data_IF_150255345552
#
_entry.id   IF_150255345552
#
_cell.length_a   1.000
_cell.length_b   1.000
_cell.length_c   1.000
_cell.angle_alpha   90.00
_cell.angle_beta   90.00
_cell.angle_gamma   90.00
#
_symmetry.space_group_name_H-M   'P 1'
#
loop_
_entity.id
_entity.type
_entity.pdbx_description
1 polymer ?
#
# COMPACT_ATOMS: atom_id res chain seq x y z
N UNK A 1 8.23 -43.98 4.29
CA UNK A 1 8.47 -42.54 4.09
C UNK A 1 9.91 -41.96 4.04
N UNK A 2 11.20 -43.16 3.04
CA UNK A 2 12.33 -42.86 2.90
C UNK A 2 13.07 -43.47 1.65
N UNK A 3 12.49 -43.60 1.05
CA UNK A 3 12.41 -44.05 -0.73
C UNK A 3 12.34 -42.82 -1.95
N UNK A 4 12.10 -42.27 -1.54
CA UNK A 4 11.62 -40.85 -2.44
C UNK A 4 12.73 -39.58 -2.48
N UNK A 5 14.41 -39.96 -1.87
CA UNK A 5 15.53 -39.12 -1.96
C UNK A 5 16.17 -39.51 -3.02
N UNK A 6 16.30 -40.50 -3.25
CA UNK A 6 17.21 -41.03 -4.25
C UNK A 6 16.81 -40.52 -6.08
N UNK A 7 15.40 -40.60 -5.74
CA UNK A 7 14.93 -40.41 -7.42
C UNK A 7 14.73 -38.34 -7.63
N UNK A 8 15.04 -37.92 -6.43
CA UNK A 8 15.05 -36.22 -6.73
C UNK A 8 16.50 -36.06 -7.61
N UNK A 9 17.49 -36.63 -6.80
CA UNK A 9 18.70 -36.15 -7.10
C UNK A 9 19.81 -36.53 -8.68
N UNK A 10 18.41 -37.84 -9.04
CA UNK A 10 19.17 -38.16 -10.56
C UNK A 10 18.16 -37.23 -11.92
N UNK A 11 17.20 -36.22 -10.98
CA UNK A 11 16.83 -35.86 -12.06
C UNK A 11 16.97 -34.18 -11.69
N UNK A 12 18.17 -33.70 -10.84
CA UNK A 12 18.53 -32.89 -10.83
C UNK A 12 19.94 -32.51 -11.58
N UNK A 13 20.21 -33.91 -11.55
CA UNK A 13 21.49 -33.75 -12.67
C UNK A 13 21.58 -33.83 -14.29
N UNK A 14 20.40 -33.88 -14.74
CA UNK A 14 20.13 -33.87 -16.26
C UNK A 14 19.66 -32.28 -16.72
N UNK A 15 19.54 -31.58 -15.75
CA UNK A 15 19.70 -30.23 -16.25
C UNK A 15 20.30 -28.95 -16.95
N UNK A 16 21.51 -29.46 -16.21
CA UNK A 16 22.90 -29.15 -16.16
C UNK A 16 23.86 -28.80 -17.50
N UNK A 17 23.25 -29.77 -18.37
CA UNK A 17 24.41 -30.12 -19.68
C UNK A 17 24.31 -29.42 -20.80
N UNK A 18 23.12 -28.44 -20.92
CA UNK A 18 22.56 -27.57 -21.50
C UNK A 18 22.87 -26.27 -21.39
N UNK A 19 23.85 -25.68 -21.50
CA UNK A 19 24.47 -24.20 -21.71
C UNK A 19 25.75 -23.84 -22.02
N UNK A 20 26.35 -24.61 -23.30
CA UNK A 20 27.45 -24.53 -23.13
C UNK A 20 27.87 -24.24 -24.41
N UNK A 21 28.27 -22.86 -25.45
CA UNK A 21 28.73 -22.62 -26.47
C UNK A 21 28.02 -21.94 -27.70
N UNK A 22 28.60 -20.54 -27.40
CA UNK A 22 28.86 -20.01 -29.06
C UNK A 22 29.44 -18.79 -29.06
N UNK A 23 30.73 -19.14 -29.18
CA UNK A 23 31.89 -17.47 -29.05
C UNK A 23 32.10 -17.19 -30.65
N UNK A 24 31.18 -16.81 -30.91
CA UNK A 24 30.96 -15.81 -32.35
C UNK A 24 32.11 -14.27 -32.33
N UNK A 25 33.19 -14.30 -32.16
CA UNK A 25 34.06 -13.07 -32.49
C UNK A 25 33.58 -12.55 -34.19
N UNK A 26 33.21 -11.27 -34.40
CA UNK A 26 33.27 -10.39 -35.52
C UNK A 26 33.12 -9.27 -35.10
N UNK A 27 34.15 -8.39 -36.20
CA UNK A 27 34.17 -7.25 -36.11
C UNK A 27 33.02 -6.30 -36.83
N UNK A 28 33.10 -4.81 -36.36
CA UNK A 28 32.41 -3.86 -36.84
C UNK A 28 32.61 -3.32 -38.26
N UNK A 29 31.48 -2.58 -38.78
CA UNK A 29 30.75 -1.49 -38.54
C UNK A 29 29.78 -0.48 -39.33
N UNK A 30 29.07 0.00 -38.79
CA UNK A 30 27.78 0.89 -38.97
C UNK A 30 26.79 0.40 -40.02
N UNK A 31 25.62 0.78 -39.03
CA UNK A 31 24.70 1.25 -40.05
C UNK A 31 23.89 1.22 -41.17
N UNK A 32 22.22 0.79 -40.88
CA UNK A 32 21.06 1.09 -41.19
C UNK A 32 19.72 0.84 -40.53
N UNK A 33 19.65 2.01 -40.16
CA UNK A 33 18.00 1.67 -39.56
C UNK A 33 16.88 1.23 -40.50
N UNK A 34 16.54 -0.01 -40.49
CA UNK A 34 15.48 -0.58 -40.90
C UNK A 34 14.28 -1.21 -39.56
N UNK A 35 13.38 -1.40 -39.29
CA UNK A 35 12.70 -1.60 -38.52
C UNK A 35 12.18 -3.14 -38.22
N UNK A 36 13.31 -4.04 -38.48
CA UNK A 36 12.99 -5.29 -37.97
C UNK A 36 12.25 -5.64 -37.16
N UNK A 37 11.07 -6.43 -37.37
CA UNK A 37 10.31 -7.75 -36.86
C UNK A 37 10.44 -7.82 -35.69
N UNK A 38 9.74 -7.85 -34.89
CA UNK A 38 9.30 -8.69 -33.00
C UNK A 38 9.76 -9.86 -33.60
N UNK A 39 11.14 -10.25 -32.95
CA UNK A 39 11.22 -11.48 -32.46
C UNK A 39 11.11 -11.58 -30.70
N UNK A 40 10.85 -12.87 -30.23
CA UNK A 40 10.44 -13.13 -28.71
C UNK A 40 11.71 -12.72 -28.11
N UNK A 41 11.87 -12.05 -27.96
CA UNK A 41 12.59 -11.10 -26.25
C UNK A 41 11.63 -11.23 -25.09
N UNK A 42 11.44 -11.90 -24.77
CA UNK A 42 10.56 -11.32 -23.38
C UNK A 42 11.27 -9.99 -23.09
N UNK A 43 10.03 -9.30 -23.58
CA UNK A 43 9.98 -7.82 -23.01
C UNK A 43 10.08 -7.72 -21.70
N UNK A 44 10.99 -7.11 -20.96
CA UNK A 44 11.07 -6.96 -19.56
C UNK A 44 11.50 -5.26 -19.25
N UNK A 45 10.81 -5.03 -18.46
CA UNK A 45 10.51 -3.49 -17.73
C UNK A 45 12.42 -3.13 -17.93
N UNK A 46 12.49 -2.13 -18.70
CA UNK A 46 13.69 -1.16 -18.32
C UNK A 46 13.40 0.22 -18.20
N UNK A 47 14.60 1.12 -18.27
CA UNK A 47 14.45 2.13 -17.81
C UNK A 47 15.47 3.19 -18.20
N UNK A 48 15.13 3.02 -19.59
CA UNK A 48 15.44 3.90 -21.12
C UNK A 48 15.47 4.85 -21.51
N UNK A 49 14.37 5.28 -20.46
CA UNK A 49 13.71 6.82 -21.21
C UNK A 49 13.66 7.88 -19.79
N UNK A 50 13.00 9.17 -20.43
CA UNK A 50 13.65 9.99 -19.29
C UNK A 50 12.59 9.76 -18.19
N UNK A 51 13.18 10.07 -16.89
CA UNK A 51 12.71 9.74 -15.82
C UNK A 51 11.76 9.02 -15.40
N UNK A 52 12.55 7.32 -16.30
CA UNK A 52 11.86 6.13 -15.99
C UNK A 52 11.61 6.01 -14.23
N UNK A 53 10.58 5.70 -13.87
CA UNK A 53 10.92 4.79 -12.45
C UNK A 53 11.70 3.46 -12.11
N UNK A 54 11.55 3.41 -11.52
CA UNK A 54 12.18 2.01 -11.06
C UNK A 54 11.49 0.31 -11.30
N UNK A 55 12.09 -0.31 -12.34
CA UNK A 55 11.45 -1.68 -12.91
C UNK A 55 10.25 -2.49 -11.65
N UNK A 56 10.60 -2.58 -10.42
CA UNK A 56 9.82 -2.33 -9.51
C UNK A 56 8.24 -1.77 -9.27
N UNK A 57 8.61 -0.40 -9.57
CA UNK A 57 7.77 0.33 -9.03
C UNK A 57 6.53 0.37 -10.53
N UNK A 58 7.66 0.69 -11.27
CA UNK A 58 6.69 0.04 -12.94
C UNK A 58 5.91 -0.76 -13.09
N UNK A 59 5.95 -2.09 -12.60
CA UNK A 59 5.51 -2.96 -12.28
C UNK A 59 4.12 -2.97 -11.34
N UNK A 60 4.53 -1.98 -9.99
CA UNK A 60 3.55 -2.23 -9.59
C UNK A 60 2.35 -1.35 -9.67
N UNK A 61 2.83 -0.11 -10.49
CA UNK A 61 1.94 1.00 -11.05
C UNK A 61 1.25 0.06 -12.58
N UNK A 62 2.04 -0.18 -13.34
CA UNK A 62 1.05 -0.99 -14.62
C UNK A 62 0.27 -1.89 -13.83
N UNK A 63 0.82 -2.69 -12.77
CA UNK A 63 -0.30 -4.10 -12.47
C UNK A 63 -2.09 -3.48 -12.14
N UNK A 64 -1.94 -2.11 -11.54
CA UNK A 64 -2.71 -1.40 -11.07
C UNK A 64 -3.74 -1.28 -12.23
N UNK A 65 -2.49 -0.41 -13.36
CA UNK A 65 -3.50 -0.13 -14.59
C UNK A 65 -4.01 -0.76 -15.88
N UNK A 66 -3.92 -2.19 -15.31
CA UNK A 66 -3.68 -3.24 -16.50
C UNK A 66 -5.53 -3.30 -16.78
N UNK A 67 -6.29 -3.00 -15.60
CA UNK A 67 -7.72 -2.94 -15.28
C UNK A 67 -8.17 -2.18 -16.38
N UNK A 68 -7.60 -0.94 -16.34
CA UNK A 68 -8.20 0.09 -17.20
C UNK A 68 -7.68 -0.24 -18.79
N UNK A 69 -6.72 -1.09 -19.06
CA UNK A 69 -5.90 -1.95 -20.08
C UNK A 69 -7.21 -2.37 -20.69
N UNK A 70 -7.93 -3.51 -20.06
CA UNK A 70 -8.65 -4.73 -20.50
C UNK A 70 -7.93 -5.79 -20.24
N UNK A 71 -6.55 -5.39 -19.46
CA UNK A 71 -5.59 -6.83 -19.23
C UNK A 71 -5.47 -6.90 -17.99
N UNK A 72 -6.72 -7.21 -17.00
CA UNK A 72 -6.97 -7.01 -15.63
C UNK A 72 -6.01 -8.65 -15.27
N UNK A 73 -5.71 -8.67 -14.58
CA UNK A 73 -5.18 -9.60 -13.22
C UNK A 73 -6.21 -10.19 -12.95
N UNK A 74 -6.66 -11.03 -13.44
CA UNK A 74 -7.70 -12.38 -13.08
C UNK A 74 -7.13 -13.17 -11.25
N UNK A 75 -8.08 -13.87 -11.16
CA UNK A 75 -8.13 -14.61 -9.92
C UNK A 75 -7.36 -15.51 -9.95
N UNK A 76 -6.78 -16.49 -11.25
CA UNK A 76 -6.10 -17.19 -11.35
C UNK A 76 -4.73 -16.67 -11.17
N UNK A 77 -4.41 -15.43 -12.19
CA UNK A 77 -2.88 -14.34 -11.79
C UNK A 77 -2.75 -14.35 -10.75
N UNK A 78 -3.89 -13.60 -10.03
CA UNK A 78 -3.51 -12.88 -8.53
C UNK A 78 -3.09 -14.18 -7.41
N UNK A 79 -3.58 -15.14 -7.30
CA UNK A 79 -3.50 -16.52 -6.54
C UNK A 79 -1.81 -16.85 -6.71
N UNK A 80 -1.27 -16.09 -7.56
CA UNK A 80 -0.01 -17.03 -7.89
C UNK A 80 1.08 -15.91 -8.03
N UNK A 81 1.12 -14.56 -8.55
CA UNK A 81 1.73 -13.55 -7.45
C UNK A 81 1.44 -12.99 -6.47
N UNK A 82 0.43 -12.89 -5.60
CA UNK A 82 0.53 -12.59 -4.25
C UNK A 82 1.37 -12.61 -3.31
N UNK A 83 1.54 -13.85 -3.28
CA UNK A 83 2.79 -14.84 -2.52
C UNK A 83 4.22 -13.87 -2.29
N UNK A 84 4.13 -14.17 -4.49
CA UNK A 84 5.61 -13.39 -4.41
C UNK A 84 5.48 -11.57 -4.30
N UNK A 85 4.69 -10.97 -4.50
CA UNK A 85 4.75 -9.29 -3.61
C UNK A 85 4.42 -9.20 -2.16
N UNK A 86 3.66 -10.21 -1.60
CA UNK A 86 4.21 -10.14 0.26
C UNK A 86 5.68 -10.86 0.63
N UNK A 87 6.26 -11.23 -0.45
CA UNK A 87 7.85 -11.57 -0.20
C UNK A 87 8.54 -10.86 -0.56
N UNK A 88 8.11 -9.64 -1.60
CA UNK A 88 9.32 -8.54 -1.98
C UNK A 88 8.68 -7.79 -0.66
N UNK A 89 7.72 -7.66 -0.51
CA UNK A 89 7.60 -6.71 0.65
C UNK A 89 7.96 -6.74 2.19
N UNK A 90 8.57 -8.14 2.30
CA UNK A 90 8.93 -8.57 3.43
C UNK A 90 10.24 -8.06 3.38
N UNK A 91 10.60 -8.50 2.41
CA UNK A 91 12.68 -8.49 1.87
C UNK A 91 12.44 -6.84 1.67
N UNK A 92 11.77 -5.90 1.41
CA UNK A 92 12.28 -4.78 1.10
C UNK A 92 11.91 -4.01 2.60
N UNK A 93 11.59 -4.50 3.25
CA UNK A 93 11.48 -4.32 4.96
C UNK A 93 12.41 -4.40 5.78
N UNK A 94 13.60 -5.41 4.99
CA UNK A 94 14.69 -6.05 5.94
C UNK A 94 15.70 -5.23 5.57
N UNK A 95 16.77 -5.00 6.44
CA UNK A 95 18.06 -4.28 6.84
C UNK A 95 19.06 -4.95 5.82
N UNK A 96 18.96 -6.25 5.76
CA UNK A 96 19.93 -7.39 5.39
C UNK A 96 19.70 -7.89 4.00
N UNK A 97 18.84 -7.65 3.65
CA UNK A 97 18.40 -8.17 1.77
C UNK A 97 19.50 -7.53 1.05
N UNK A 98 19.63 -8.61 0.05
CA UNK A 98 20.59 -8.18 -0.54
C UNK A 98 19.70 -7.72 -2.05
N UNK A 99 20.12 -6.80 -2.59
CA UNK A 99 19.61 -6.30 -4.07
C UNK A 99 19.19 -7.07 -5.22
N UNK A 100 20.26 -8.54 -5.41
CA UNK A 100 20.09 -9.54 -6.44
C UNK A 100 18.53 -10.47 -5.83
N UNK A 101 18.35 -10.23 -4.25
CA UNK A 101 17.30 -11.38 -3.91
C UNK A 101 16.37 -10.55 -4.20
N UNK A 102 15.87 -9.39 -4.05
CA UNK A 102 14.69 -8.25 -4.66
C UNK A 102 14.66 -8.32 -6.44
N UNK A 103 15.26 -8.47 -7.17
CA UNK A 103 15.36 -8.08 -8.66
C UNK A 103 15.09 -9.70 -8.56
N UNK A 104 15.63 -11.22 -8.14
CA UNK A 104 15.48 -12.40 -8.63
C UNK A 104 13.23 -12.46 -8.51
N UNK A 105 12.94 -11.87 -6.91
CA UNK A 105 11.43 -11.61 -6.88
C UNK A 105 10.65 -11.10 -7.94
N UNK A 106 11.29 -9.78 -8.27
CA UNK A 106 10.30 -9.59 -9.46
C UNK A 106 10.56 -10.04 -10.73
N UNK A 107 12.28 -10.63 -11.18
CA UNK A 107 11.89 -11.06 -12.30
C UNK A 107 11.18 -12.56 -12.69
N UNK A 108 11.14 -12.98 -11.26
CA UNK A 108 9.90 -14.19 -10.81
C UNK A 108 8.19 -13.62 -10.88
N UNK A 109 7.80 -12.62 -10.70
CA UNK A 109 6.73 -11.58 -10.84
C UNK A 109 6.47 -11.64 -12.62
N UNK A 110 7.47 -11.07 -12.76
CA UNK A 110 7.36 -11.06 -14.22
C UNK A 110 6.99 -12.33 -15.19
N UNK A 111 7.53 -13.12 -15.01
CA UNK A 111 7.79 -14.54 -15.49
C UNK A 111 6.51 -15.30 -15.40
N UNK A 112 5.70 -14.63 -14.04
CA UNK A 112 4.53 -15.78 -13.87
C UNK A 112 3.46 -14.70 -14.83
N UNK A 113 3.45 -13.12 -15.21
CA UNK A 113 2.64 -12.32 -15.79
C UNK A 113 2.71 -12.75 -17.29
N UNK A 114 1.21 -12.42 -18.05
CA UNK A 114 1.46 -12.77 -19.64
C UNK A 114 2.08 -11.60 -20.39
N UNK A 115 3.10 -12.10 -21.18
CA UNK A 115 4.37 -11.53 -22.06
C UNK A 115 3.25 -9.86 -22.66
N UNK A 116 2.13 -10.20 -22.35
CA UNK A 116 0.89 -9.14 -23.24
C UNK A 116 0.84 -7.90 -21.95
N UNK A 117 1.08 -8.37 -21.18
CA UNK A 117 0.38 -7.56 -19.60
C UNK A 117 1.63 -6.82 -19.52
N UNK A 118 3.46 -7.22 -19.60
CA UNK A 118 4.26 -6.87 -19.32
C UNK A 118 4.57 -5.80 -20.25
N UNK A 119 4.27 -6.09 -21.78
CA UNK A 119 4.49 -5.41 -22.89
C UNK A 119 3.18 -4.02 -22.73
N UNK A 120 1.84 -3.96 -22.09
CA UNK A 120 1.45 -3.26 -21.90
C UNK A 120 1.78 -2.20 -20.86
N UNK A 121 2.59 -2.66 -20.10
CA UNK A 121 3.05 -2.02 -18.27
C UNK A 121 4.29 -1.65 -19.24
N UNK A 122 5.36 -2.13 -19.91
CA UNK A 122 6.02 -1.13 -20.61
C UNK A 122 5.80 0.03 -21.55
N UNK A 123 4.67 -0.38 -22.52
CA UNK A 123 4.26 1.01 -23.35
C UNK A 123 3.85 1.71 -22.19
N UNK A 124 3.26 1.89 -21.09
CA UNK A 124 2.60 2.59 -20.02
C UNK A 124 4.34 4.22 -20.23
N UNK A 125 5.18 3.60 -19.72
CA UNK A 125 6.65 4.28 -19.67
C UNK A 125 6.26 5.47 -18.88
N UNK A 126 5.77 4.91 -17.55
CA UNK A 126 5.31 5.34 -16.51
C UNK A 126 6.40 5.92 -15.78
N UNK A 127 6.54 7.43 -14.98
CA UNK A 127 7.13 8.63 -14.76
C UNK A 127 6.92 8.67 -13.24
N UNK A 128 7.50 9.43 -12.29
CA UNK A 128 7.20 9.73 -11.19
C UNK A 128 6.02 10.64 -11.06
N UNK A 129 5.22 11.33 -12.08
CA UNK A 129 4.07 12.56 -12.26
C UNK A 129 3.37 11.07 -12.35
N UNK A 130 3.19 10.34 -13.31
CA UNK A 130 2.01 9.08 -13.09
C UNK A 130 1.99 8.17 -11.85
N UNK A 131 2.96 8.26 -11.27
CA UNK A 131 2.73 7.58 -10.04
C UNK A 131 2.15 8.89 -8.79
N UNK A 132 2.16 9.74 -8.67
CA UNK A 132 1.47 11.22 -8.05
C UNK A 132 0.51 11.01 -8.72
N UNK A 133 -0.22 10.94 -10.08
CA UNK A 133 -1.11 11.12 -10.52
C UNK A 133 -2.34 9.84 -10.36
N UNK A 134 -1.99 8.94 -10.27
CA UNK A 134 -2.32 7.25 -9.56
C UNK A 134 -2.66 7.56 -7.84
N UNK A 135 -2.04 7.77 -6.92
CA UNK A 135 -2.46 8.45 -5.90
C UNK A 135 -3.25 9.35 -5.77
N UNK A 136 -3.45 10.22 -6.50
CA UNK A 136 -4.95 11.32 -6.23
C UNK A 136 -5.64 10.29 -6.86
N UNK A 137 -6.03 9.30 -7.87
CA UNK A 137 -6.78 8.87 -8.35
C UNK A 137 -7.34 7.71 -7.01
N UNK A 138 -6.31 7.02 -6.39
CA UNK A 138 -7.19 6.01 -5.63
C UNK A 138 -7.43 6.82 -4.69
N UNK A 139 -7.42 8.08 -3.99
CA UNK A 139 -7.61 7.96 -2.60
C UNK A 139 -6.13 7.98 -1.87
N UNK A 140 -5.39 7.72 -2.35
CA UNK A 140 -4.23 7.18 -1.06
C UNK A 140 -3.69 8.80 -1.11
N UNK A 141 -4.57 9.76 -0.29
CA UNK A 141 -4.21 10.87 0.56
C UNK A 141 -2.97 10.56 2.13
N UNK A 142 -2.40 11.79 1.56
CA UNK A 142 -1.16 11.46 2.88
C UNK A 142 -1.71 12.20 4.30
N UNK A 143 -2.92 12.43 4.47
CA UNK A 143 -3.98 12.74 5.25
C UNK A 143 -5.00 12.51 5.68
N UNK A 144 -5.50 11.48 6.82
CA UNK A 144 -6.65 10.97 7.64
C UNK A 144 -6.73 9.62 7.28
N UNK A 145 -5.32 8.64 7.49
CA UNK A 145 -6.32 7.10 7.26
C UNK A 145 -4.73 5.98 7.57
N UNK A 146 -3.51 6.47 7.86
CA UNK A 146 -2.11 5.59 7.71
C UNK A 146 -2.08 5.80 9.45
N UNK A 147 -2.65 5.32 10.44
CA UNK A 147 -1.81 5.32 11.89
C UNK A 147 -2.71 4.71 13.22
N UNK A 148 -3.28 3.54 12.49
CA UNK A 148 -3.60 2.25 13.65
C UNK A 148 -3.01 1.02 13.39
N UNK A 149 -1.33 1.08 13.81
CA UNK A 149 -0.86 0.14 13.95
C UNK A 149 0.74 0.16 14.35
N UNK A 150 0.36 -0.94 15.78
CA UNK A 150 1.42 -0.97 16.37
C UNK A 150 1.50 -0.04 17.74
N UNK A 151 1.11 0.59 18.74
CA UNK A 151 1.94 0.71 19.80
C UNK A 151 1.68 -0.20 20.61
N UNK A 152 2.80 -1.29 20.84
CA UNK A 152 3.50 -2.13 21.32
C UNK A 152 4.90 -2.45 21.25
N UNK A 153 5.69 -1.10 22.24
CA UNK A 153 6.62 -0.52 22.05
C UNK A 153 7.13 0.02 23.38
N UNK A 154 7.33 -0.56 24.28
CA UNK A 154 7.50 0.28 25.78
C UNK A 154 8.52 1.24 25.78
N UNK A 155 7.99 2.43 25.91
CA UNK A 155 9.27 3.70 26.15
C UNK A 155 8.61 4.67 27.14
N UNK A 156 8.80 4.48 28.44
CA UNK A 156 9.09 5.74 29.52
C UNK A 156 8.32 6.93 29.10
N UNK A 157 7.15 6.98 30.26
CA UNK A 157 6.02 8.05 30.57
C UNK A 157 8.11 9.32 30.86
N UNK A 158 7.48 10.24 30.66
CA UNK A 158 8.19 11.62 31.09
C UNK A 158 7.11 12.55 30.84
N UNK A 159 6.35 13.24 31.53
CA UNK A 159 6.65 14.02 32.83
C UNK A 159 6.42 15.26 32.72
N UNK A 160 5.53 15.86 33.25
CA UNK A 160 5.78 17.07 33.29
C UNK A 160 6.52 17.31 34.47
N UNK A 161 7.44 18.45 34.31
CA UNK A 161 8.59 19.40 35.00
C UNK A 161 9.35 20.17 34.57
N UNK A 162 9.05 21.42 35.00
CA UNK A 162 9.97 22.61 34.73
C UNK A 162 11.17 22.61 35.17
N UNK A 163 12.54 22.83 34.31
CA UNK A 163 13.53 22.98 34.64
C UNK A 163 14.39 24.57 34.11
N UNK A 164 14.21 25.70 34.97
CA UNK A 164 14.81 26.52 34.37
C UNK A 164 16.43 26.85 33.50
N UNK A 165 16.47 27.29 32.72
CA UNK A 165 18.20 28.37 32.64
C UNK A 165 19.33 27.80 32.06
N UNK A 166 19.40 28.13 30.61
CA UNK A 166 20.37 27.58 29.66
C UNK A 166 20.25 28.31 28.18
N UNK A 167 20.54 29.55 28.42
CA UNK A 167 20.41 30.94 27.14
C UNK A 167 21.30 29.79 26.15
N UNK A 168 20.94 29.31 25.18
CA UNK A 168 21.97 28.90 23.67
C UNK A 168 21.37 29.84 22.66
N UNK A 169 22.50 30.48 22.22
CA UNK A 169 22.17 31.51 21.03
C UNK A 169 22.61 30.43 19.64
N UNK A 170 21.48 30.62 19.16
CA UNK A 170 21.22 29.73 17.65
C UNK A 170 19.91 29.34 17.43
N UNK A 171 19.12 29.77 17.08
CA UNK A 171 18.16 29.67 16.44
C UNK A 171 17.95 28.76 15.81
N UNK A 172 17.58 27.34 15.92
CA UNK A 172 16.27 26.54 15.33
C UNK A 172 15.06 26.50 15.61
N UNK A 173 14.09 27.33 14.78
CA UNK A 173 12.86 26.79 15.14
C UNK A 173 12.55 25.17 14.91
N UNK A 174 12.20 24.54 16.46
CA UNK A 174 11.82 23.20 16.58
C UNK A 174 10.32 23.51 15.66
N UNK A 175 10.35 22.59 15.02
CA UNK A 175 9.13 21.97 14.26
C UNK A 175 7.92 20.61 15.20
N UNK A 176 7.27 21.49 15.80
CA UNK A 176 6.31 21.06 16.60
C UNK A 176 4.76 20.49 15.77
N UNK A 177 4.43 19.69 16.09
CA UNK A 177 2.68 19.42 14.86
C UNK A 177 2.34 20.31 14.34
N UNK A 178 2.35 21.44 14.70
CA UNK A 178 1.68 22.87 14.24
C UNK A 178 2.01 23.77 13.46
N UNK A 179 3.25 23.51 13.00
CA UNK A 179 4.08 24.75 12.11
C UNK A 179 3.44 24.74 10.48
N UNK A 180 3.12 23.71 10.38
CA UNK A 180 2.56 23.87 8.77
C UNK A 180 1.51 24.63 8.09
N UNK A 181 0.69 25.37 9.42
CA UNK A 181 -0.40 25.86 9.09
C UNK A 181 -0.36 27.50 8.81
N UNK A 182 0.89 28.05 9.43
CA UNK A 182 1.18 29.12 9.33
C UNK A 182 2.40 29.41 8.52
N UNK A 183 2.63 28.98 7.34
CA UNK A 183 3.46 28.99 6.01
C UNK A 183 3.13 29.97 5.22
N UNK A 184 3.62 30.49 4.20
CA UNK A 184 3.06 31.09 2.94
C UNK A 184 2.75 29.63 1.86
N UNK A 185 2.13 30.03 1.10
CA UNK A 185 1.32 29.02 -0.01
C UNK A 185 2.84 28.44 -0.47
N UNK A 186 4.17 28.91 -1.26
CA UNK A 186 4.69 28.48 -1.88
C UNK A 186 5.67 28.06 -0.93
N UNK A 187 5.94 28.57 0.36
CA UNK A 187 6.47 27.68 1.40
C UNK A 187 6.11 26.23 2.17
N UNK A 188 4.67 25.86 1.92
CA UNK A 188 4.34 25.01 2.16
C UNK A 188 4.52 24.12 0.73
N UNK A 189 4.76 24.61 -0.68
CA UNK A 189 4.96 23.78 -2.06
C UNK A 189 6.07 23.14 -1.48
N UNK A 190 7.44 24.43 -1.20
CA UNK A 190 8.26 23.95 -0.94
C UNK A 190 8.78 22.97 0.05
N UNK A 191 8.16 22.98 1.31
CA UNK A 191 8.37 21.87 2.28
C UNK A 191 7.61 21.13 2.39
N UNK A 192 6.90 20.69 1.29
CA UNK A 192 6.18 19.61 0.73
C UNK A 192 7.10 19.13 0.08
N UNK A 193 7.33 20.08 -1.10
CA UNK A 193 8.63 19.55 -2.22
C UNK A 193 10.04 19.15 -1.44
N UNK A 194 10.49 19.92 -0.33
CA UNK A 194 11.62 19.38 0.53
C UNK A 194 11.38 17.71 0.98
N UNK A 195 10.18 17.41 1.65
CA UNK A 195 9.37 16.28 2.16
C UNK A 195 9.81 14.94 1.13
N UNK A 196 8.78 15.27 0.47
CA UNK A 196 8.67 14.76 -0.77
C UNK A 196 9.27 14.66 -1.91
N UNK A 197 10.95 15.31 -1.98
CA UNK A 197 11.86 15.48 -3.26
C UNK A 197 12.75 14.36 -2.49
N UNK A 198 13.32 13.70 -1.58
CA UNK A 198 14.36 13.24 -0.92
C UNK A 198 13.81 11.42 -1.27
N UNK A 199 14.84 10.76 -1.22
CA UNK A 199 14.86 9.29 -1.25
C UNK A 199 13.54 8.54 -0.29
N UNK A 200 13.26 9.01 0.64
CA UNK A 200 12.51 8.65 1.54
C UNK A 200 10.92 9.23 1.05
N UNK A 201 10.62 9.66 0.21
CA UNK A 201 9.11 10.06 -0.12
C UNK A 201 9.04 9.65 -1.17
N UNK A 202 9.84 8.58 -2.17
CA UNK A 202 10.00 7.82 -3.26
C UNK A 202 9.80 6.26 -2.23
N UNK A 203 10.46 5.84 -1.10
CA UNK A 203 10.02 4.72 -0.36
C UNK A 203 8.69 4.68 -0.11
N UNK A 204 8.44 6.17 0.49
CA UNK A 204 7.07 6.14 1.04
C UNK A 204 6.13 5.39 0.35
N UNK A 205 6.29 6.48 -1.08
CA UNK A 205 5.56 6.15 -2.45
C UNK A 205 5.06 4.68 -2.56
N UNK A 206 5.96 3.95 -2.78
CA UNK A 206 6.81 2.66 -3.32
C UNK A 206 5.43 1.62 -2.48
N UNK A 207 5.70 2.47 -0.64
CA UNK A 207 5.09 1.27 0.04
C UNK A 207 3.83 1.41 -0.08
N UNK A 208 3.45 2.50 -0.58
CA UNK A 208 1.59 2.74 -0.26
C UNK A 208 1.20 2.34 -1.55
N UNK A 209 1.82 2.45 -2.46
CA UNK A 209 1.54 1.72 -3.50
C UNK A 209 1.23 -0.15 -4.05
N UNK A 210 2.36 -0.20 -2.93
CA UNK A 210 2.58 -2.16 -2.94
C UNK A 210 1.81 -2.37 -1.95
N UNK A 211 1.29 -2.00 -0.77
CA UNK A 211 0.09 -2.28 -0.39
C UNK A 211 -1.31 -2.10 -0.98
N UNK A 212 -1.70 -1.22 -1.80
CA UNK A 212 -2.54 -0.82 -2.74
C UNK A 212 -2.86 -2.40 -3.31
N UNK A 213 -1.79 -2.58 -3.88
CA UNK A 213 -1.58 -3.92 -5.00
C UNK A 213 -1.85 -5.30 -4.50
N UNK A 214 -1.15 -5.57 -3.28
CA UNK A 214 -1.24 -6.84 -2.98
C UNK A 214 -3.12 -6.24 -2.03
N UNK A 215 -3.54 -5.46 -1.78
CA UNK A 215 -4.75 -5.30 -1.17
C UNK A 215 -5.77 -5.59 -2.25
N UNK A 216 -5.67 -5.30 -3.56
CA UNK A 216 -6.15 -5.72 -4.41
C UNK A 216 -6.26 -7.24 -4.99
N UNK A 217 -5.03 -7.43 -5.07
CA UNK A 217 -4.57 -9.22 -5.43
C UNK A 217 -5.53 -9.59 -4.15
N UNK A 218 -5.47 -9.69 -2.80
CA UNK A 218 -6.22 -10.38 -1.76
C UNK A 218 -7.77 -10.15 -1.98
N UNK A 219 -7.99 -8.96 -2.43
CA UNK A 219 -9.71 -8.88 -3.25
C UNK A 219 -10.08 -10.08 -4.19
N UNK A 220 -9.19 -10.06 -5.37
CA UNK A 220 -8.98 -11.16 -6.34
C UNK A 220 -8.80 -12.63 -5.95
N UNK A 221 -8.48 -12.81 -4.55
CA UNK A 221 -8.14 -13.93 -4.28
C UNK A 221 -9.55 -14.52 -3.08
N UNK A 222 -10.50 -13.61 -2.73
CA UNK A 222 -11.14 -13.70 -2.04
C UNK A 222 -10.69 -14.13 -0.66
N UNK A 223 -9.66 -13.24 -0.26
CA UNK A 223 -8.50 -13.69 1.00
C UNK A 223 -9.19 -12.23 1.75
N UNK A 224 -9.48 -11.24 1.28
CA UNK A 224 -9.91 -9.82 1.41
C UNK A 224 -11.50 -9.85 1.16
N UNK A 225 -12.91 -9.72 1.66
CA UNK A 225 -14.19 -9.42 1.34
C UNK A 225 -13.69 -8.26 0.45
N UNK A 226 -14.01 -7.60 -0.73
CA UNK A 226 -14.04 -6.41 -1.29
C UNK A 226 -14.42 -5.47 -0.60
N UNK A 227 -15.80 -5.32 -0.15
CA UNK A 227 -16.17 -4.53 1.19
C UNK A 227 -15.03 -4.27 1.88
N UNK A 228 -13.82 -5.02 2.33
CA UNK A 228 -12.87 -4.56 3.26
C UNK A 228 -11.92 -4.16 2.10
N UNK A 229 -11.86 -3.60 1.21
CA UNK A 229 -10.87 -3.62 0.52
C UNK A 229 -11.26 -2.01 0.19
N UNK A 230 -11.84 -1.56 -0.10
CA UNK A 230 -12.66 0.08 -0.22
C UNK A 230 -11.99 0.88 0.85
N UNK A 231 -11.23 2.32 -0.24
CA UNK A 231 -10.62 3.61 1.10
C UNK A 231 -12.07 3.85 1.84
N UNK A 232 -12.32 3.65 3.27
CA UNK A 232 -13.30 3.28 3.60
C UNK A 232 -14.32 2.62 4.13
N UNK A 233 -13.71 1.48 3.26
CA UNK A 233 -14.90 0.15 3.66
C UNK A 233 -13.80 -0.86 4.85
N UNK A 234 -12.97 -0.56 4.89
CA UNK A 234 -12.11 -0.92 6.23
C UNK A 234 -13.22 -0.50 7.33
N UNK A 235 -12.61 -1.02 8.62
CA UNK A 235 -13.65 -1.23 9.91
C UNK A 235 -14.59 -0.08 10.42
N UNK A 236 -14.18 1.27 10.07
CA UNK A 236 -14.99 2.42 9.66
C UNK A 236 -16.28 2.25 9.10
N UNK A 237 -16.34 1.71 7.75
CA UNK A 237 -17.65 1.75 6.60
C UNK A 237 -18.27 0.89 7.33
N UNK A 238 -17.83 -0.27 7.97
CA UNK A 238 -18.72 -1.48 8.41
C UNK A 238 -19.01 -1.35 9.80
N UNK A 239 -18.69 -0.41 10.61
CA UNK A 239 -19.09 0.43 11.63
C UNK A 239 -19.88 1.12 11.52
N UNK A 240 -19.66 2.43 10.40
CA UNK A 240 -21.48 3.26 10.03
C UNK A 240 -22.14 2.41 9.62
N UNK A 241 -22.49 1.42 8.73
CA UNK A 241 -23.52 0.51 8.21
C UNK A 241 -24.05 -0.42 9.42
N UNK A 242 -23.32 -1.03 10.22
CA UNK A 242 -23.69 -1.95 11.45
C UNK A 242 -24.26 -0.99 12.41
N UNK A 243 -23.58 0.59 12.77
CA UNK A 243 -24.98 1.68 13.76
C UNK A 243 -25.96 1.63 12.72
N UNK A 244 -25.78 1.80 11.52
CA UNK A 244 -27.15 2.39 10.80
C UNK A 244 -28.19 1.48 11.00
N UNK A 245 -28.12 0.06 10.89
CA UNK A 245 -28.47 -0.97 10.60
C UNK A 245 -29.24 -1.28 12.39
N UNK A 246 -28.44 -1.02 13.27
CA UNK A 246 -28.96 -1.54 14.59
C UNK A 246 -30.04 -0.22 15.30
N UNK A 247 -29.08 0.97 14.52
CA UNK A 247 -29.97 2.31 14.74
C UNK A 247 -31.57 2.71 14.33
N UNK A 248 -31.16 2.19 13.06
CA UNK A 248 -32.54 2.65 12.08
C UNK A 248 -32.35 3.39 11.45
N UNK A 249 -31.37 4.15 11.65
CA UNK A 249 -30.87 5.54 11.20
C UNK A 249 -30.16 5.18 9.54
N UNK A 250 -30.68 5.91 8.36
CA UNK A 250 -29.73 5.72 7.46
C UNK A 250 -28.38 6.27 7.68
N UNK A 251 -27.18 5.35 6.90
CA UNK A 251 -25.89 5.45 6.99
C UNK A 251 -25.33 6.68 5.85
N UNK A 252 -26.27 7.35 5.28
CA UNK A 252 -25.63 8.78 5.00
C UNK A 252 -26.24 9.88 5.84
N UNK A 253 -27.42 9.89 6.47
CA UNK A 253 -27.42 10.77 7.91
C UNK A 253 -26.58 10.76 8.80
N UNK A 254 -26.23 9.30 9.48
CA UNK A 254 -24.94 9.33 9.83
C UNK A 254 -23.94 9.82 9.66
N UNK A 255 -23.38 9.32 7.74
CA UNK A 255 -21.86 10.16 7.56
C UNK A 255 -22.03 11.57 7.59
N UNK A 256 -23.05 12.27 7.00
CA UNK A 256 -23.40 14.01 7.06
C UNK A 256 -23.25 14.40 8.59
N UNK A 257 -23.96 13.79 9.27
CA UNK A 257 -23.63 14.72 10.84
C UNK A 257 -22.48 14.22 11.28
N UNK A 258 -22.06 13.37 10.93
CA UNK A 258 -20.18 12.99 11.39
C UNK A 258 -19.60 14.02 10.95
N UNK A 259 -19.66 14.34 9.27
CA UNK A 259 -19.45 15.06 8.61
C UNK A 259 -19.49 16.86 8.68
N UNK A 260 -20.40 17.18 9.62
CA UNK A 260 -20.97 18.44 10.19
C UNK A 260 -20.42 18.19 11.44
N UNK A 261 -19.44 17.27 11.65
CA UNK A 261 -18.79 17.69 13.56
C UNK A 261 -19.71 16.89 14.49
N UNK A 262 -20.64 16.51 14.18
CA UNK A 262 -21.68 16.05 15.21
C UNK A 262 -21.62 14.44 15.83
N UNK A 263 -21.58 14.32 17.10
CA UNK A 263 -21.44 12.96 17.61
C UNK A 263 -22.61 11.88 17.22
N UNK A 264 -22.09 10.69 17.29
CA UNK A 264 -23.24 9.76 16.41
C UNK A 264 -24.67 9.75 17.67
N UNK A 265 -24.12 10.25 18.75
CA UNK A 265 -25.06 10.30 19.72
C UNK A 265 -26.45 11.26 19.83
N UNK A 266 -25.56 12.60 19.01
CA UNK A 266 -26.31 13.59 18.55
C UNK A 266 -27.38 12.89 17.26
N UNK A 267 -26.35 12.36 16.52
CA UNK A 267 -27.19 12.01 15.21
C UNK A 267 -28.43 10.97 15.13
N UNK A 268 -27.97 10.40 15.66
CA UNK A 268 -29.36 8.98 16.08
C UNK A 268 -30.83 9.60 17.25
N UNK A 269 -30.40 10.18 17.92
CA UNK A 269 -30.82 10.86 18.34
C UNK A 269 -32.10 11.84 17.76
N UNK A 270 -31.12 12.97 17.50
CA UNK A 270 -32.14 13.91 16.77
C UNK A 270 -32.52 13.26 15.03
N UNK A 271 -32.63 12.11 14.80
CA UNK A 271 -33.02 11.21 13.67
C UNK A 271 -34.06 10.29 14.42
N UNK A 272 -34.49 10.08 15.38
CA UNK A 272 -35.24 9.51 15.87
C UNK A 272 -35.02 7.78 16.16
N UNK A 273 -33.88 7.71 15.94
CA UNK A 273 -32.88 5.81 16.37
C UNK A 273 -32.97 5.54 17.36
N UNK A 274 -32.94 4.79 17.34
CA UNK A 274 -32.43 3.57 18.11
C UNK A 274 -30.95 3.84 19.39
N UNK A 275 -30.67 4.68 19.71
CA UNK A 275 -29.45 4.78 20.59
C UNK A 275 -29.01 3.10 21.27
N UNK A 276 -29.86 2.50 21.99
CA UNK A 276 -29.54 1.68 22.83
C UNK A 276 -28.86 -0.13 21.81
N UNK A 277 -29.93 -0.06 21.05
CA UNK A 277 -29.58 -0.54 19.49
C UNK A 277 -27.77 -0.42 19.25
N UNK A 278 -27.83 0.52 18.84
CA UNK A 278 -26.54 1.24 18.56
C UNK A 278 -25.29 0.98 19.20
N UNK A 279 -25.65 1.19 20.52
CA UNK A 279 -24.39 0.62 21.67
C UNK A 279 -24.85 -1.07 22.06
N UNK A 280 -25.62 -1.73 21.49
CA UNK A 280 -25.41 -3.11 21.58
C UNK A 280 -24.55 -3.43 20.44
N UNK A 281 -25.11 -3.30 19.09
CA UNK A 281 -24.17 -3.56 17.82
C UNK A 281 -22.47 -3.18 18.16
N UNK A 282 -22.51 -2.27 18.65
CA UNK A 282 -20.93 -2.00 19.11
C UNK A 282 -20.78 -2.78 20.24
N UNK A 283 -21.36 -3.51 21.23
CA UNK A 283 -20.54 -4.53 22.30
C UNK A 283 -20.40 -5.66 21.16
N UNK A 284 -21.17 -6.32 20.19
CA UNK A 284 -20.93 -7.63 19.90
C UNK A 284 -19.88 -7.24 18.74
N UNK A 285 -19.58 -5.84 17.85
CA UNK A 285 -18.62 -5.41 17.30
C UNK A 285 -17.04 -5.55 18.12
N UNK A 286 -17.26 -5.40 19.65
CA UNK A 286 -16.01 -5.09 20.18
C UNK A 286 -15.89 -6.60 21.40
N UNK A 287 -17.17 -7.31 20.86
CA UNK A 287 -16.72 -8.83 21.72
C UNK A 287 -15.06 -9.61 21.84
N UNK A 288 -14.53 -10.06 20.63
CA UNK A 288 -13.94 -10.62 20.47
C UNK A 288 -12.07 -10.11 20.92
N UNK A 289 -12.18 -8.56 21.22
CA UNK A 289 -11.13 -7.44 21.18
C UNK A 289 -10.53 -8.00 22.54
N UNK A 290 -10.52 -8.33 23.45
CA UNK A 290 -10.22 -9.33 24.90
C UNK A 290 -10.12 -8.03 25.61
N UNK A 291 -11.22 -7.10 25.71
CA UNK A 291 -11.53 -6.13 26.25
C UNK A 291 -12.12 -6.19 27.95
N UNK A 292 -11.95 -5.66 28.51
CA UNK A 292 -12.57 -5.74 29.90
C UNK A 292 -13.64 -5.44 29.90
N UNK A 293 -15.36 -5.46 30.42
CA UNK A 293 -16.57 -5.03 30.36
C UNK A 293 -15.87 -3.46 30.56
N UNK A 294 -15.57 -2.91 31.44
CA UNK A 294 -15.17 -1.32 31.71
C UNK A 294 -14.57 -0.50 30.69
N UNK A 295 -13.36 -1.56 29.91
CA UNK A 295 -12.93 -0.55 28.89
C UNK A 295 -13.74 -0.69 27.75
N UNK A 296 -14.66 -1.70 27.79
CA UNK A 296 -15.47 -1.84 26.49
C UNK A 296 -16.49 -0.60 26.38
N UNK A 297 -17.35 -1.04 27.57
CA UNK A 297 -18.14 0.45 27.87
C UNK A 297 -17.34 2.12 27.71
N UNK A 298 -16.36 2.23 28.22
CA UNK A 298 -15.41 3.56 27.87
C UNK A 298 -15.00 3.74 26.27
N UNK A 299 -14.86 2.84 25.82
CA UNK A 299 -14.71 3.04 24.62
C UNK A 299 -15.92 2.89 23.54
N UNK A 300 -16.99 2.04 23.82
CA UNK A 300 -17.99 2.69 23.31
C UNK A 300 -18.96 4.19 23.65
N UNK A 301 -18.66 4.70 24.88
CA UNK A 301 -18.97 6.03 24.97
C UNK A 301 -18.26 7.02 24.06
N UNK A 302 -16.69 6.59 24.30
CA UNK A 302 -15.72 7.79 23.40
C UNK A 302 -16.09 7.80 21.68
N UNK A 303 -16.54 6.43 21.68
CA UNK A 303 -17.49 6.48 20.14
C UNK A 303 -18.42 7.22 19.62
N UNK A 304 -19.17 6.55 20.87
CA UNK A 304 -20.52 7.74 21.10
C UNK A 304 -20.84 9.21 20.39
N UNK A 305 -19.99 9.77 21.89
CA UNK A 305 -20.07 10.82 21.90
C UNK A 305 -18.98 11.77 21.79
N UNK A 306 -17.33 10.91 21.25
CA UNK A 306 -16.53 11.68 20.71
C UNK A 306 -16.42 12.18 19.25
N UNK A 307 -16.74 13.10 18.92
CA UNK A 307 -16.49 14.13 18.20
C UNK A 307 -15.51 15.50 18.59
#
# INVERSE_FOLDING_TARGET
>A
MKKLIPTFILILTLFLAACGGSTDVADSPSADHTPASAGNAKTQLNEDYENALPASTQLIIGSLQLEKAGQAIDETLAAEILPLWQAYQALSNADTTADAELQAVIKQIQDAMAPEQIQTIAALQLTAEDAQQLMQEQGIGFGRGLGDGNKDGGGAAMGGGGRSGGVLPGGRPGGGPGGIEQLSPEARATAIAERFGGDDAGVFLERALLNALIRDLQVKTGEVDAVQAEPGGGFAGRFVESVAEASGVAAETLQAGLDEGKSLTAVITESGGDLDAAREALRQLFADRGLTAEELELRIDQILNGG
#
